data_IF_150926297384
#
_entry.id   IF_150926297384
#
_cell.length_a   1.000
_cell.length_b   1.000
_cell.length_c   1.000
_cell.angle_alpha   90.00
_cell.angle_beta   90.00
_cell.angle_gamma   90.00
#
_symmetry.space_group_name_H-M   'P 1'
#
loop_
_entity.id
_entity.type
_entity.pdbx_description
1 polymer ?
#
# COMPACT_ATOMS: atom_id res chain seq x y z
N UNK A 1 20.38 14.28 8.33
CA UNK A 1 19.42 14.30 6.68
C UNK A 1 18.14 13.34 7.05
N UNK A 2 17.15 13.05 6.11
CA UNK A 2 16.13 12.48 5.77
C UNK A 2 17.09 10.99 5.95
N UNK A 3 17.77 11.00 5.11
CA UNK A 3 18.83 9.94 4.38
C UNK A 3 19.71 9.22 5.53
N UNK A 4 20.37 9.13 6.22
CA UNK A 4 20.59 8.97 7.82
C UNK A 4 19.51 8.84 8.40
N UNK A 5 18.11 8.81 8.53
CA UNK A 5 17.60 8.32 8.89
C UNK A 5 16.99 6.98 8.60
N UNK A 6 17.13 7.03 7.29
CA UNK A 6 16.49 5.79 6.73
C UNK A 6 16.95 4.78 6.34
N UNK A 7 18.81 5.23 6.34
CA UNK A 7 19.88 4.16 6.95
C UNK A 7 20.41 3.73 7.90
N UNK A 8 19.58 4.37 9.24
CA UNK A 8 19.59 3.69 10.40
C UNK A 8 18.20 2.79 11.07
N UNK A 9 17.33 2.83 10.06
CA UNK A 9 16.13 1.81 9.94
C UNK A 9 16.35 0.55 9.28
N UNK A 10 15.47 -0.41 9.93
CA UNK A 10 15.66 -1.92 9.49
C UNK A 10 14.72 -2.11 8.15
N UNK A 11 13.72 -1.26 7.94
CA UNK A 11 12.39 -1.09 6.96
C UNK A 11 12.22 0.22 6.85
N UNK A 12 11.63 0.75 5.62
CA UNK A 12 11.40 2.12 5.46
C UNK A 12 10.53 1.41 4.33
N UNK A 13 8.97 1.87 4.68
CA UNK A 13 8.00 1.67 3.76
C UNK A 13 7.41 3.45 3.37
N UNK A 14 7.42 3.59 2.22
CA UNK A 14 6.91 4.62 1.39
C UNK A 14 5.95 4.91 0.79
N UNK A 15 4.74 5.97 0.27
CA UNK A 15 3.61 5.73 -0.61
C UNK A 15 4.44 5.92 -1.72
N UNK A 16 4.10 5.13 -3.14
CA UNK A 16 4.58 5.20 -4.70
C UNK A 16 3.12 5.79 -4.86
N UNK A 17 2.88 7.16 -5.43
CA UNK A 17 1.62 7.67 -5.40
C UNK A 17 2.01 7.94 -7.14
N UNK A 18 2.48 6.90 -7.87
CA UNK A 18 2.21 6.90 -9.18
C UNK A 18 3.02 5.48 -9.78
N UNK A 19 1.94 5.14 -10.78
CA UNK A 19 2.80 3.80 -11.55
C UNK A 19 4.58 4.31 -12.11
N UNK A 20 5.57 3.35 -11.89
CA UNK A 20 6.97 3.46 -12.49
C UNK A 20 6.63 2.79 -13.53
N UNK A 21 6.95 2.89 -14.83
CA UNK A 21 6.32 2.42 -15.66
C UNK A 21 7.04 2.59 -17.20
N UNK A 22 7.50 1.82 -17.96
CA UNK A 22 7.38 2.28 -19.40
C UNK A 22 5.61 2.53 -20.37
N UNK A 23 5.12 1.28 -19.68
CA UNK A 23 3.58 1.26 -20.60
C UNK A 23 2.93 3.22 -20.82
N UNK A 24 1.98 3.28 -21.24
CA UNK A 24 1.62 4.41 -21.38
C UNK A 24 0.07 3.65 -22.02
N UNK A 25 -1.36 3.48 -21.23
CA UNK A 25 -2.54 3.06 -21.02
C UNK A 25 -3.47 4.60 -20.66
N UNK A 26 -4.47 5.04 -21.44
CA UNK A 26 -5.01 5.49 -21.50
C UNK A 26 -6.21 5.24 -20.29
N UNK A 27 -6.23 6.05 -19.53
CA UNK A 27 -7.31 6.44 -18.78
C UNK A 27 -7.88 7.31 -18.46
N UNK A 28 -9.04 6.97 -18.22
CA UNK A 28 -10.20 8.14 -17.80
C UNK A 28 -9.82 9.00 -16.38
N UNK A 29 -9.09 9.89 -16.14
CA UNK A 29 -8.59 10.54 -14.90
C UNK A 29 -8.48 12.12 -15.09
N UNK A 30 -8.66 13.03 -14.39
CA UNK A 30 -8.34 13.97 -14.15
C UNK A 30 -6.86 14.34 -14.31
N UNK A 31 -6.59 13.65 -13.79
CA UNK A 31 -4.90 14.12 -13.10
C UNK A 31 -4.04 12.19 -13.41
N UNK A 32 -2.97 12.24 -14.19
CA UNK A 32 -2.87 10.97 -14.62
C UNK A 32 -0.96 11.21 -14.53
N UNK A 33 -0.71 9.92 -13.51
CA UNK A 33 1.17 10.35 -13.22
C UNK A 33 1.51 9.26 -13.68
N UNK A 34 2.86 9.36 -13.67
CA UNK A 34 4.08 8.34 -14.32
C UNK A 34 5.27 8.32 -14.27
N UNK A 35 6.26 7.39 -13.39
CA UNK A 35 7.46 7.84 -12.85
C UNK A 35 8.24 6.52 -13.89
N UNK A 36 9.77 7.06 -14.19
CA UNK A 36 10.54 6.29 -14.73
C UNK A 36 10.79 5.25 -13.45
N UNK A 37 10.82 3.70 -14.45
CA UNK A 37 11.31 2.46 -13.78
C UNK A 37 13.03 2.99 -13.17
N UNK A 38 13.81 3.82 -13.99
CA UNK A 38 15.47 4.10 -13.87
C UNK A 38 15.26 4.48 -12.45
N UNK A 39 14.17 5.22 -11.91
CA UNK A 39 13.99 5.80 -10.77
C UNK A 39 14.56 5.17 -9.39
N UNK A 40 13.88 3.58 -8.90
CA UNK A 40 13.51 2.90 -8.55
C UNK A 40 15.00 2.66 -7.90
N UNK A 41 16.08 2.01 -8.30
CA UNK A 41 17.46 1.84 -7.80
C UNK A 41 17.58 2.74 -6.83
N UNK A 42 17.33 4.57 -7.31
CA UNK A 42 17.74 5.15 -6.22
C UNK A 42 16.96 5.28 -5.22
N UNK A 43 15.68 5.15 -5.06
CA UNK A 43 14.68 5.36 -3.84
C UNK A 43 15.78 3.82 -3.00
N UNK A 44 16.21 2.86 -3.80
CA UNK A 44 16.93 1.44 -2.90
C UNK A 44 18.01 2.09 -2.23
N UNK A 45 18.14 3.05 -2.80
CA UNK A 45 20.12 2.87 -2.51
C UNK A 45 19.94 4.06 -1.65
N UNK A 46 18.79 4.74 -1.01
CA UNK A 46 18.71 5.69 0.16
C UNK A 46 17.91 5.11 1.19
N UNK A 47 17.85 3.92 1.14
CA UNK A 47 16.92 3.26 2.45
C UNK A 47 15.82 2.78 2.24
N UNK A 48 15.19 3.34 1.00
CA UNK A 48 13.38 2.29 0.63
C UNK A 48 13.39 1.16 0.85
N UNK A 49 13.09 0.23 1.74
CA UNK A 49 12.48 -1.23 1.02
C UNK A 49 11.60 -1.61 1.10
N UNK A 50 10.65 -1.01 1.18
CA UNK A 50 9.48 -1.06 0.79
C UNK A 50 7.95 0.07 0.07
N UNK A 51 6.94 -0.29 -0.89
CA UNK A 51 6.60 0.50 -1.90
C UNK A 51 4.82 0.03 -1.62
N UNK A 52 4.10 1.07 -1.17
CA UNK A 52 2.92 1.00 -1.07
C UNK A 52 2.52 1.16 -1.99
N UNK A 53 1.23 0.90 -2.79
CA UNK A 53 0.84 0.84 -4.19
C UNK A 53 -0.68 1.32 -3.75
N UNK A 54 -1.11 0.45 -2.88
CA UNK A 54 -2.88 0.80 -2.68
C UNK A 54 -3.26 2.26 -2.02
N UNK A 55 -3.27 2.97 -3.64
CA UNK A 55 -3.73 4.14 -3.88
C UNK A 55 -4.14 4.61 -4.61
N UNK A 56 -5.01 5.91 -4.86
CA UNK A 56 -5.61 6.27 -6.03
C UNK A 56 -4.84 6.72 -7.25
N UNK A 57 -3.29 6.78 -7.41
CA UNK A 57 -2.69 6.94 -8.52
C UNK A 57 -1.68 5.83 -9.05
N UNK A 58 -2.44 4.52 -8.31
CA UNK A 58 -1.37 3.43 -8.49
C UNK A 58 -1.81 2.89 -10.23
N UNK A 59 -3.38 3.12 -10.72
CA UNK A 59 -3.72 2.39 -11.75
C UNK A 59 -3.91 3.70 -12.80
N UNK A 60 -3.07 4.77 -12.86
CA UNK A 60 -2.88 5.77 -13.94
C UNK A 60 -2.43 5.71 -15.54
N UNK A 61 -1.57 4.18 -14.76
CA UNK A 61 -0.91 4.01 -16.74
C UNK A 61 -1.70 2.41 -16.96
N UNK A 62 -3.36 2.36 -16.36
CA UNK A 62 -4.15 1.00 -16.73
C UNK A 62 -3.71 -0.53 -15.81
N UNK A 63 -3.90 -1.13 -15.85
CA UNK A 63 -3.42 -2.38 -15.22
C UNK A 63 -2.29 -3.08 -15.68
N UNK A 64 -2.01 -3.15 -16.72
CA UNK A 64 -0.59 -3.63 -17.32
C UNK A 64 0.30 -2.51 -16.66
N UNK A 65 0.06 -1.18 -16.43
CA UNK A 65 1.09 -0.40 -15.76
C UNK A 65 1.22 -0.68 -14.32
N UNK A 66 0.13 -1.07 -13.62
CA UNK A 66 0.38 -1.43 -12.31
C UNK A 66 1.05 -2.73 -12.18
N UNK A 67 0.78 -3.51 -12.70
CA UNK A 67 1.60 -5.30 -13.33
C UNK A 67 3.05 -4.60 -13.52
N UNK A 68 3.18 -4.17 -14.23
CA UNK A 68 4.78 -4.00 -15.00
C UNK A 68 5.14 -2.99 -13.28
N UNK A 69 4.64 -1.91 -12.48
CA UNK A 69 5.08 -1.07 -11.69
C UNK A 69 5.51 -2.22 -10.56
N UNK A 70 4.61 -2.90 -10.20
CA UNK A 70 5.32 -4.29 -9.19
C UNK A 70 6.35 -4.96 -9.41
N UNK A 71 6.30 -5.06 -11.12
CA UNK A 71 7.92 -6.22 -11.10
C UNK A 71 8.68 -5.24 -11.09
N UNK A 72 9.17 -4.24 -11.51
CA UNK A 72 10.34 -2.97 -11.41
C UNK A 72 10.41 -2.81 -9.77
N UNK A 73 9.73 -2.94 -9.34
CA UNK A 73 9.94 -2.82 -7.95
C UNK A 73 10.44 -3.49 -6.75
N UNK A 74 10.00 -4.93 -7.56
CA UNK A 74 10.45 -6.09 -7.26
C UNK A 74 12.24 -6.33 -8.03
N UNK A 75 12.56 -5.95 -9.50
CA UNK A 75 13.91 -5.70 -10.17
C UNK A 75 14.49 -5.07 -9.14
N UNK A 76 14.31 -4.09 -8.51
CA UNK A 76 14.93 -2.91 -7.69
C UNK A 76 15.38 -3.56 -6.37
N UNK A 77 14.69 -4.75 -5.95
CA UNK A 77 14.95 -4.85 -4.59
C UNK A 77 14.60 -4.94 -3.60
N UNK A 78 13.05 -4.10 -3.88
CA UNK A 78 12.17 -3.84 -2.81
C UNK A 78 10.93 -4.61 -2.86
N UNK A 79 9.55 -4.05 -2.14
CA UNK A 79 8.25 -5.01 -2.15
C UNK A 79 7.38 -4.15 -2.45
N UNK A 80 6.67 -4.56 -3.16
CA UNK A 80 5.29 -3.70 -3.40
C UNK A 80 4.37 -4.33 -2.37
N UNK A 81 3.37 -3.30 -1.91
CA UNK A 81 2.68 -3.93 -0.67
C UNK A 81 1.41 -3.47 -1.20
N UNK A 82 0.18 -3.87 -1.50
CA UNK A 82 -1.36 -3.29 -1.34
C UNK A 82 -1.81 -3.26 -3.09
N UNK A 83 -1.34 -4.24 -3.75
CA UNK A 83 -1.77 -4.24 -5.41
C UNK A 83 -1.29 -5.98 -5.61
N UNK A 84 -2.11 -6.14 -6.64
CA UNK A 84 -1.88 -7.59 -7.42
C UNK A 84 -2.80 -7.89 -8.43
N UNK A 85 -2.85 -9.44 -8.82
CA UNK A 85 -3.26 -9.62 -10.28
C UNK A 85 -4.91 -10.01 -10.32
N UNK A 86 -5.49 -9.22 -8.66
CA UNK A 86 -7.16 -9.69 -8.00
C UNK A 86 -6.99 -9.17 -7.06
N UNK A 87 -7.88 -8.75 -6.23
CA UNK A 87 -8.83 -7.98 -5.17
C UNK A 87 -7.77 -8.80 -3.80
N UNK A 88 -7.77 -10.14 -4.19
CA UNK A 88 -7.28 -11.35 -2.68
C UNK A 88 -6.06 -11.21 -2.78
N UNK A 89 -5.18 -11.62 -3.93
CA UNK A 89 -3.85 -10.90 -3.71
C UNK A 89 -3.13 -9.59 -3.49
N UNK A 90 -4.39 -8.53 -4.01
CA UNK A 90 -3.51 -6.95 -3.61
C UNK A 90 -3.71 -6.59 -2.19
N UNK A 91 -5.00 -7.65 -1.41
CA UNK A 91 -5.33 -7.37 0.16
C UNK A 91 -4.39 -8.05 0.81
N UNK A 92 -3.20 -9.36 0.47
CA UNK A 92 -2.81 -10.25 1.25
C UNK A 92 -1.60 -8.96 2.21
N UNK A 93 -1.46 -9.64 3.53
CA UNK A 93 -0.22 -8.87 4.29
C UNK A 93 0.89 -9.56 3.74
N UNK A 94 2.01 -8.31 4.05
CA UNK A 94 3.08 -8.65 3.99
C UNK A 94 3.88 -8.51 4.84
N UNK A 95 4.45 -9.94 4.96
CA UNK A 95 5.35 -9.70 5.91
C UNK A 95 7.03 -8.69 5.49
N UNK A 96 6.87 -8.39 6.67
CA UNK A 96 8.23 -7.10 6.56
C UNK A 96 9.63 -7.33 7.49
N UNK A 97 8.84 -8.36 8.49
CA UNK A 97 10.25 -8.82 9.52
C UNK A 97 9.76 -10.23 9.81
N UNK A 98 10.66 -10.98 10.48
CA UNK A 98 10.61 -12.26 11.07
C UNK A 98 11.24 -12.49 12.41
N UNK A 99 11.94 -10.82 12.53
CA UNK A 99 13.37 -11.27 14.01
C UNK A 99 13.45 -9.73 14.57
N UNK A 100 13.12 -9.34 16.31
CA UNK A 100 12.75 -10.39 16.82
C UNK A 100 11.26 -10.60 16.96
N UNK A 101 10.42 -10.27 15.76
CA UNK A 101 8.87 -10.63 15.83
C UNK A 101 8.79 -10.14 14.55
N UNK A 102 7.26 -11.04 14.04
CA UNK A 102 6.76 -10.74 12.75
C UNK A 102 6.12 -9.90 12.75
N UNK A 103 6.26 -8.78 11.73
CA UNK A 103 5.78 -7.35 11.53
C UNK A 103 5.11 -7.62 10.15
N UNK A 104 4.12 -7.60 9.71
CA UNK A 104 3.34 -7.53 9.10
C UNK A 104 2.50 -6.03 8.48
N UNK A 105 2.68 -5.49 7.22
CA UNK A 105 1.76 -4.97 7.03
C UNK A 105 0.70 -5.24 6.01
N UNK A 106 -0.42 -4.11 6.40
CA UNK A 106 -1.79 -4.79 5.37
C UNK A 106 -2.36 -2.93 4.98
N UNK A 107 -2.51 -3.12 3.82
CA UNK A 107 -2.73 -1.70 3.21
C UNK A 107 -4.20 -1.67 2.38
N UNK A 108 -4.60 -0.53 2.31
CA UNK A 108 -6.07 -0.28 1.72
C UNK A 108 -6.31 0.70 1.46
N UNK A 109 -6.35 0.61 0.12
CA UNK A 109 -6.97 2.39 -0.50
C UNK A 109 -8.54 2.92 -0.41
N UNK A 110 -8.69 4.07 0.82
CA UNK A 110 -10.07 4.01 1.71
C UNK A 110 -10.58 4.99 0.69
N UNK A 111 -10.78 5.66 -0.64
CA UNK A 111 -11.43 6.86 -0.95
C UNK A 111 -12.54 5.92 -1.89
N UNK A 112 -13.25 7.14 -2.40
CA UNK A 112 -14.60 6.63 -3.59
C UNK A 112 -13.41 6.33 -5.07
N UNK A 113 -13.64 5.32 -5.25
CA UNK A 113 -12.95 4.82 -6.66
C UNK A 113 -13.76 5.02 -7.73
N UNK A 114 -13.66 5.27 -8.90
CA UNK A 114 -14.28 5.36 -10.73
C UNK A 114 -14.34 4.14 -11.03
N UNK A 115 -15.55 4.00 -11.26
CA UNK A 115 -16.28 2.16 -11.20
C UNK A 115 -15.25 0.97 -12.17
N UNK A 116 -14.29 1.97 -13.22
CA UNK A 116 -13.44 1.38 -14.14
C UNK A 116 -11.94 0.92 -13.47
N UNK A 117 -12.18 1.29 -12.34
CA UNK A 117 -10.89 0.58 -11.52
C UNK A 117 -10.94 0.04 -10.88
N UNK A 118 -12.53 -0.15 -9.85
CA UNK A 118 -12.90 -1.42 -9.11
C UNK A 118 -13.30 -2.68 -9.82
N UNK A 119 -12.81 -3.12 -10.47
CA UNK A 119 -12.48 -4.59 -10.88
C UNK A 119 -12.09 -5.59 -9.97
N UNK A 120 -13.17 -6.94 -8.91
CA UNK A 120 -11.86 -7.58 -7.73
C UNK A 120 -11.50 -8.72 -8.19
N UNK A 121 -11.52 -9.24 -9.62
CA UNK A 121 -11.23 -10.43 -10.67
C UNK A 121 -10.09 -9.68 -11.81
N UNK A 122 -9.73 -8.50 -11.73
CA UNK A 122 -8.41 -7.60 -12.49
C UNK A 122 -7.48 -7.33 -11.45
N UNK A 123 -6.47 -6.87 -12.16
CA UNK A 123 -5.53 -6.51 -11.58
C UNK A 123 -5.75 -5.22 -10.90
N UNK A 124 -5.76 -4.47 -9.40
CA UNK A 124 -6.26 -3.91 -8.49
C UNK A 124 -5.41 -3.47 -7.78
N UNK A 125 -5.50 -2.80 -7.03
CA UNK A 125 -5.18 -1.94 -5.86
C UNK A 125 -5.89 -2.33 -4.39
N UNK A 126 -5.21 -2.78 -3.15
CA UNK A 126 -6.25 -3.40 -1.81
C UNK A 126 -7.45 -1.65 -2.17
N UNK A 127 -8.43 -2.48 -1.31
CA UNK A 127 -9.76 -1.66 -1.56
C UNK A 127 -10.57 -2.46 -0.30
N UNK A 128 -10.17 -2.80 0.91
CA UNK A 128 -11.03 -3.53 1.62
C UNK A 128 -11.77 -2.86 2.54
N UNK A 129 -12.91 -2.99 3.02
CA UNK A 129 -13.89 -2.39 3.88
C UNK A 129 -13.28 -2.76 5.41
N UNK A 130 -13.61 -1.27 6.59
CA UNK A 130 -13.22 -0.97 7.52
C UNK A 130 -13.05 -2.96 8.42
N UNK A 131 -14.93 -3.22 8.15
CA UNK A 131 -15.01 -4.63 8.77
C UNK A 131 -14.20 -5.58 8.33
N UNK A 132 -13.49 -5.59 6.99
CA UNK A 132 -12.61 -6.99 6.38
C UNK A 132 -11.12 -6.51 7.18
N UNK A 133 -10.97 -5.33 7.02
CA UNK A 133 -9.82 -4.76 7.78
C UNK A 133 -9.52 -5.72 9.44
N UNK A 134 -10.80 -5.54 9.87
CA UNK A 134 -10.90 -5.64 11.51
C UNK A 134 -11.05 -7.09 11.71
N UNK A 135 -11.76 -8.07 10.63
CA UNK A 135 -11.38 -9.38 10.03
C UNK A 135 -10.65 -10.09 9.83
N UNK A 136 -9.66 -8.88 9.04
CA UNK A 136 -8.13 -9.74 8.78
C UNK A 136 -7.07 -9.27 9.83
N UNK A 137 -6.43 -7.99 10.82
CA UNK A 137 -6.46 -8.26 11.61
C UNK A 137 -6.52 -8.71 12.43
N UNK A 138 -7.74 -9.42 13.04
CA UNK A 138 -8.18 -10.65 14.60
C UNK A 138 -7.45 -11.50 13.67
N UNK A 139 -7.52 -12.33 12.27
CA UNK A 139 -6.87 -13.68 12.02
C UNK A 139 -5.68 -13.85 12.04
N UNK A 140 -4.90 -12.50 11.94
CA UNK A 140 -3.29 -12.02 12.02
C UNK A 140 -2.60 -12.35 13.58
N UNK A 141 -3.60 -11.47 14.24
CA UNK A 141 -3.28 -11.28 15.46
C UNK A 141 -3.75 -13.28 16.23
N UNK A 142 -4.90 -13.93 16.23
CA UNK A 142 -5.11 -14.89 15.78
C UNK A 142 -3.77 -16.03 15.94
N UNK A 143 -3.42 -16.08 14.36
CA UNK A 143 -2.68 -16.41 14.42
C UNK A 143 -1.07 -16.44 14.84
N UNK A 144 -0.23 -15.36 15.01
CA UNK A 144 0.97 -14.97 15.66
C UNK A 144 0.04 -13.55 16.55
N UNK A 145 0.27 -14.12 18.17
CA UNK A 145 -0.30 -13.27 19.28
C UNK A 145 0.49 -12.45 19.59
N UNK A 146 2.27 -12.52 18.97
CA UNK A 146 3.40 -11.58 19.50
C UNK A 146 3.70 -10.60 17.97
N UNK A 147 3.23 -10.96 17.11
CA UNK A 147 3.30 -10.22 15.88
C UNK A 147 2.90 -8.03 16.30
N UNK A 148 3.61 -7.55 15.27
CA UNK A 148 3.18 -6.23 15.01
C UNK A 148 2.39 -6.42 13.51
N UNK A 149 1.10 -5.56 13.64
CA UNK A 149 0.56 -5.20 12.69
C UNK A 149 0.43 -4.10 12.56
N UNK A 150 0.88 -3.31 11.28
CA UNK A 150 0.81 -2.07 10.83
C UNK A 150 0.21 -2.38 9.71
N UNK A 151 -0.84 -0.85 9.86
CA UNK A 151 -1.72 -0.67 8.88
C UNK A 151 -1.38 0.60 8.02
N UNK A 152 -1.88 0.42 6.94
CA UNK A 152 -1.61 1.81 6.15
C UNK A 152 -2.68 2.09 5.14
N UNK A 153 -3.10 2.96 5.43
CA UNK A 153 -4.62 3.37 5.19
C UNK A 153 -4.54 4.82 4.16
N UNK A 154 -4.82 4.41 2.71
CA UNK A 154 -4.78 6.08 2.26
C UNK A 154 -6.14 6.11 1.86
N UNK A 155 -6.67 7.24 2.84
CA UNK A 155 -7.70 7.85 2.96
C UNK A 155 -7.89 9.00 3.16
N UNK A 156 -9.23 10.10 3.44
CA UNK A 156 -9.63 11.02 3.25
C UNK A 156 -9.68 12.21 2.70
N UNK A 157 -10.38 13.01 2.94
CA UNK A 157 -10.06 14.52 1.81
C UNK A 157 -8.70 15.19 1.40
N UNK A 158 -8.66 15.75 0.26
CA UNK A 158 -7.68 16.39 -0.17
C UNK A 158 -7.95 17.93 0.66
N UNK A 159 -6.76 18.26 0.80
CA UNK A 159 -6.79 19.82 1.72
C UNK A 159 -7.21 19.97 2.69
N UNK A 160 -7.43 18.77 3.74
CA UNK A 160 -7.91 18.74 5.45
C UNK A 160 -7.14 18.50 5.80
N UNK A 161 -6.88 19.01 6.89
CA UNK A 161 -5.71 19.59 8.19
C UNK A 161 -5.79 18.47 9.06
N UNK A 162 -7.11 18.09 9.08
CA UNK A 162 -8.00 17.24 10.19
C UNK A 162 -8.74 16.31 10.01
N UNK A 163 -8.16 14.62 10.63
CA UNK A 163 -9.11 13.59 10.35
C UNK A 163 -10.33 14.05 10.27
N UNK A 164 -11.54 13.50 9.86
CA UNK A 164 -12.29 13.43 9.89
C UNK A 164 -12.98 12.65 11.39
N UNK A 165 -14.22 12.53 12.03
CA UNK A 165 -14.76 11.61 13.09
C UNK A 165 -15.09 10.52 12.92
N UNK A 166 -15.61 9.99 11.73
CA UNK A 166 -15.11 8.68 10.97
C UNK A 166 -13.86 8.14 10.81
N UNK A 167 -12.88 8.64 10.21
CA UNK A 167 -11.55 8.26 10.48
C UNK A 167 -11.15 8.01 11.72
N UNK A 168 -11.19 8.68 12.80
CA UNK A 168 -11.24 8.51 13.97
C UNK A 168 -11.76 7.21 14.82
N UNK A 169 -12.78 6.86 14.37
CA UNK A 169 -13.94 5.78 15.13
C UNK A 169 -13.44 4.57 14.19
N UNK A 170 -13.30 4.74 12.64
CA UNK A 170 -12.39 4.11 11.90
C UNK A 170 -11.18 2.81 12.82
N UNK A 171 -10.09 4.38 12.56
CA UNK A 171 -8.93 3.78 13.56
C UNK A 171 -9.11 3.13 14.58
N UNK A 172 -10.51 3.77 15.48
CA UNK A 172 -10.18 3.14 17.05
C UNK A 172 -10.48 1.57 16.73
N UNK A 173 -11.38 1.23 16.08
CA UNK A 173 -11.79 0.39 15.55
C UNK A 173 -11.07 -1.04 15.08
N UNK A 174 -9.96 -0.83 14.66
CA UNK A 174 -8.63 -1.35 14.14
C UNK A 174 -7.81 -1.03 15.29
N UNK A 175 -7.62 -0.55 15.67
CA UNK A 175 -6.49 -0.78 17.20
C UNK A 175 -6.90 -1.61 18.11
N UNK A 176 -8.67 -1.59 18.51
CA UNK A 176 -9.23 -2.37 19.28
C UNK A 176 -9.49 -4.04 18.66
N UNK A 177 -9.07 -4.13 17.51
CA UNK A 177 -9.37 -5.31 16.54
C UNK A 177 -8.20 -6.17 16.96
N UNK A 178 -6.86 -4.95 17.26
CA UNK A 178 -5.58 -5.65 17.33
C UNK A 178 -4.30 -5.36 16.38
N UNK A 179 -5.01 -4.11 15.40
CA UNK A 179 -3.39 -3.30 15.09
C UNK A 179 -2.48 -2.86 16.24
N UNK A 180 -1.21 -2.40 15.71
CA UNK A 180 -0.24 -1.79 16.71
C UNK A 180 0.25 -0.24 16.38
N UNK A 181 -0.73 -0.50 14.82
CA UNK A 181 0.06 1.51 14.59
C UNK A 181 -0.96 1.18 12.88
#
# INVERSE_FOLDING_TARGET
TIDSLFHSSNYVIANLECPVTKIRERVFKRFIFRGEPEWLPTLRRHGITHLNLANNHSIDQGRRGLLDTQEQIKKAGMVPIGAGKNMEEAAEPVLISTSPRHVWAVSSLRLPLENFLYLPQKPCVSQESIDSLIMRVKRLRATDKNCYILLILHWGWEHHFRATPQQREDAHKLIDAGADA
#
